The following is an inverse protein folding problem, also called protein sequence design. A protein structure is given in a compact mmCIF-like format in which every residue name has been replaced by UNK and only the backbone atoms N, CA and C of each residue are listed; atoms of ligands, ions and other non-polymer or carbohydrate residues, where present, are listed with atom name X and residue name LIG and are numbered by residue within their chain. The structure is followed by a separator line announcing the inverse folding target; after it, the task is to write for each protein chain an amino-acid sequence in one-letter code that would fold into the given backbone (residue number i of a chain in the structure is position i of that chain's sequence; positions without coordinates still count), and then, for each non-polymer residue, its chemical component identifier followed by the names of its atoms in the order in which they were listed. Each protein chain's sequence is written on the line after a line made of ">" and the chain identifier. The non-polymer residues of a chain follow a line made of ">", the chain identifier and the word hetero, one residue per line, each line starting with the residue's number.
data_IF_547722285013
#
_entry.id   IF_547722285013
#
_cell.length_a   1.000
_cell.length_b   1.000
_cell.length_c   1.000
_cell.angle_alpha   90.00
_cell.angle_beta   90.00
_cell.angle_gamma   90.00
#
_symmetry.space_group_name_H-M   'P 1'
#
loop_
_entity.id
_entity.type
_entity.pdbx_description
1 polymer ?
#
# COMPACT_ATOMS: atom_id res chain seq x y z
N UNK A 1 -7.15 -18.22 5.92
CA UNK A 1 -6.69 -17.03 6.95
C UNK A 1 -7.86 -16.91 8.37
N UNK A 2 -7.28 -17.02 9.29
CA UNK A 2 -8.00 -16.91 10.32
C UNK A 2 -8.96 -15.68 10.68
N UNK A 3 -10.37 -16.23 10.84
CA UNK A 3 -11.54 -15.10 10.28
C UNK A 3 -11.02 -14.25 12.06
N UNK A 4 -11.00 -13.13 11.95
CA UNK A 4 -10.89 -12.04 13.22
C UNK A 4 -12.14 -11.63 13.25
N UNK A 5 -13.04 -11.98 14.71
CA UNK A 5 -13.94 -11.58 15.25
C UNK A 5 -13.99 -9.85 15.71
N UNK A 6 -14.02 -9.31 14.84
CA UNK A 6 -14.45 -7.56 15.03
C UNK A 6 -15.08 -6.71 14.78
N UNK A 7 -15.77 -6.16 15.26
CA UNK A 7 -16.99 -4.94 14.83
C UNK A 7 -16.83 -4.97 13.13
N UNK A 8 -17.59 -4.42 12.65
CA UNK A 8 -16.83 -3.29 11.19
C UNK A 8 -15.94 -2.23 11.82
N UNK A 9 -15.21 -1.84 11.42
CA UNK A 9 -14.71 -0.14 11.21
C UNK A 9 -14.46 -0.01 9.96
N UNK A 10 -14.25 1.58 9.97
CA UNK A 10 -13.99 2.56 8.49
C UNK A 10 -12.48 3.40 8.93
N UNK A 11 -11.87 3.36 8.20
CA UNK A 11 -10.90 4.49 8.09
C UNK A 11 -11.09 5.54 7.07
N UNK A 12 -10.72 7.13 8.04
CA UNK A 12 -10.53 8.43 7.34
C UNK A 12 -9.66 9.05 7.27
N UNK A 13 -9.36 10.05 6.51
CA UNK A 13 -7.77 10.57 6.56
C UNK A 13 -7.02 10.36 5.67
N UNK A 14 -6.91 10.06 4.13
CA UNK A 14 -6.31 10.09 2.93
C UNK A 14 -5.47 10.95 2.87
N UNK A 15 -4.00 10.88 2.29
CA UNK A 15 -3.25 11.26 2.24
C UNK A 15 -2.69 12.38 3.27
N UNK A 16 -2.28 13.59 3.59
CA UNK A 16 -1.80 14.30 4.52
C UNK A 16 -2.67 14.53 5.89
N UNK A 17 -4.09 14.21 5.17
CA UNK A 17 -4.57 14.47 6.28
C UNK A 17 -5.22 13.79 7.84
N UNK A 18 -5.64 14.43 8.79
CA UNK A 18 -5.54 13.99 10.03
C UNK A 18 -6.21 12.46 10.03
N UNK A 19 -5.73 10.88 10.70
CA UNK A 19 -6.37 9.79 10.16
C UNK A 19 -7.47 9.62 11.66
N UNK A 20 -8.36 9.25 11.03
CA UNK A 20 -9.73 9.28 12.09
C UNK A 20 -10.65 7.56 11.83
N UNK A 21 -10.39 6.95 13.19
CA UNK A 21 -11.22 6.00 13.34
C UNK A 21 -12.50 5.86 13.46
N UNK A 22 -12.98 4.99 12.50
CA UNK A 22 -14.59 4.86 12.67
C UNK A 22 -14.60 3.66 13.20
N UNK A 23 -15.82 3.90 14.26
CA UNK A 23 -16.42 2.33 14.70
C UNK A 23 -17.67 2.48 15.95
N UNK A 24 -18.64 1.81 15.74
CA UNK A 24 -19.75 1.48 16.27
C UNK A 24 -20.28 2.86 16.81
N UNK A 25 -20.63 3.83 15.80
CA UNK A 25 -21.25 5.64 15.97
C UNK A 25 -20.14 6.06 16.96
N UNK A 26 -19.08 5.69 17.00
CA UNK A 26 -18.28 6.59 17.54
C UNK A 26 -17.09 7.04 15.74
N UNK A 27 -16.08 8.20 16.10
CA UNK A 27 -14.97 8.46 15.50
C UNK A 27 -14.14 9.22 16.23
N UNK A 28 -13.23 8.47 16.30
CA UNK A 28 -11.77 9.37 17.07
C UNK A 28 -10.93 9.31 16.15
N UNK A 29 -9.82 10.61 16.88
CA UNK A 29 -8.73 10.48 16.38
C UNK A 29 -7.66 9.39 16.69
N UNK A 30 -6.63 8.91 15.20
CA UNK A 30 -5.77 7.96 15.75
C UNK A 30 -4.30 8.52 16.06
N UNK A 31 -4.51 10.20 16.70
CA UNK A 31 -3.18 10.36 16.71
C UNK A 31 -3.05 10.20 18.60
N UNK A 32 -4.45 10.64 19.09
CA UNK A 32 -4.58 10.90 20.84
C UNK A 32 -5.97 10.20 21.17
N UNK A 33 -6.53 9.67 20.19
CA UNK A 33 -7.97 8.29 20.72
C UNK A 33 -9.14 9.64 21.26
N UNK A 34 -8.70 10.63 21.03
CA UNK A 34 -10.28 11.74 21.27
C UNK A 34 -11.22 11.53 20.21
N UNK A 35 -11.99 11.57 21.27
CA UNK A 35 -13.52 11.39 20.22
C UNK A 35 -14.26 12.43 19.73
N UNK A 36 -14.22 12.77 18.18
CA UNK A 36 -14.27 13.34 17.33
C UNK A 36 -15.36 13.71 17.09
N UNK A 37 -16.12 12.57 16.70
CA UNK A 37 -17.86 12.71 17.02
C UNK A 37 -18.48 11.31 17.56
N UNK A 38 -19.57 11.16 18.51
CA UNK A 38 -20.04 10.29 19.06
C UNK A 38 -21.49 10.51 18.80
N UNK A 39 -22.14 8.95 18.73
CA UNK A 39 -23.84 9.13 18.54
C UNK A 39 -24.15 7.64 18.45
N UNK A 40 -25.53 7.40 19.46
CA UNK A 40 -25.95 5.82 19.45
C UNK A 40 -26.85 5.75 18.44
N UNK A 41 -26.59 4.45 17.54
CA UNK A 41 -26.74 4.15 16.28
C UNK A 41 -27.95 3.33 16.61
N UNK A 42 -29.03 3.25 15.44
CA UNK A 42 -29.79 2.00 15.66
C UNK A 42 -29.27 1.51 14.81
N UNK A 43 -28.48 1.75 13.20
CA UNK A 43 -28.02 1.09 11.72
C UNK A 43 -27.10 1.31 11.61
N UNK A 44 -25.77 0.96 11.04
CA UNK A 44 -24.83 1.60 10.67
C UNK A 44 -24.46 0.73 8.95
N UNK A 45 -24.05 1.66 8.16
CA UNK A 45 -23.63 1.20 7.00
C UNK A 45 -22.38 1.62 6.50
N UNK A 46 -21.62 0.87 6.17
CA UNK A 46 -20.00 1.51 5.53
C UNK A 46 -19.86 0.89 3.81
N UNK A 47 -20.04 2.47 3.45
CA UNK A 47 -19.77 2.28 1.70
C UNK A 47 -18.42 2.19 1.73
N UNK A 48 -17.61 1.17 1.85
CA UNK A 48 -16.19 1.59 1.40
C UNK A 48 -15.58 2.07 0.32
N UNK A 49 -16.22 1.40 -0.73
CA UNK A 49 -15.64 1.61 -2.09
C UNK A 49 -16.33 3.62 -2.30
N UNK A 50 -16.80 3.90 -1.74
CA UNK A 50 -17.79 5.22 -1.72
C UNK A 50 -17.41 6.43 -0.16
N UNK A 51 -16.14 5.43 0.31
CA UNK A 51 -15.57 6.46 1.32
C UNK A 51 -16.87 7.18 2.16
N UNK A 52 -17.71 6.48 2.76
CA UNK A 52 -18.62 6.99 3.46
C UNK A 52 -19.14 5.90 4.50
N UNK A 53 -19.67 6.15 5.69
CA UNK A 53 -19.92 5.97 6.83
C UNK A 53 -21.41 6.19 7.16
N UNK A 54 -22.99 5.63 7.00
CA UNK A 54 -23.99 6.27 6.97
C UNK A 54 -24.48 5.85 8.39
N UNK A 55 -24.93 6.55 9.58
CA UNK A 55 -25.64 5.96 10.62
C UNK A 55 -26.86 6.72 11.07
N UNK A 56 -27.71 5.24 11.26
CA UNK A 56 -29.07 5.56 11.59
C UNK A 56 -29.05 6.20 13.19
N UNK A 57 -29.69 7.34 13.31
CA UNK A 57 -30.23 7.60 14.75
C UNK A 57 -31.86 7.56 15.01
N UNK A 58 -31.81 7.42 16.27
CA UNK A 58 -33.38 8.15 16.89
C UNK A 58 -33.55 9.10 16.18
N UNK A 59 -32.93 10.22 15.79
CA UNK A 59 -32.73 11.77 15.25
C UNK A 59 -32.91 11.91 14.04
N UNK A 60 -32.67 11.20 12.96
CA UNK A 60 -32.08 11.13 11.66
C UNK A 60 -30.81 10.46 10.98
N UNK A 61 -30.55 10.91 10.21
CA UNK A 61 -29.33 10.11 9.72
C UNK A 61 -27.86 10.96 10.08
N UNK A 62 -26.56 11.13 10.54
CA UNK A 62 -25.56 11.25 10.42
C UNK A 62 -24.72 10.50 9.22
N UNK A 63 -24.02 11.35 8.08
CA UNK A 63 -23.37 10.86 7.65
C UNK A 63 -21.94 11.40 7.21
N UNK A 64 -20.46 10.26 7.31
CA UNK A 64 -19.37 10.66 7.21
C UNK A 64 -18.86 9.97 6.02
N UNK A 65 -17.63 11.03 5.18
CA UNK A 65 -17.90 10.77 3.55
C UNK A 65 -16.49 11.70 3.38
N UNK A 66 -15.61 10.63 3.01
CA UNK A 66 -14.36 11.15 2.34
C UNK A 66 -14.46 11.48 0.71
N UNK A 67 -13.90 12.83 0.38
CA UNK A 67 -14.18 13.10 -0.69
C UNK A 67 -12.08 14.15 -1.08
N UNK A 68 -12.39 14.01 -2.66
CA UNK A 68 -11.13 14.82 -2.98
C UNK A 68 -11.02 15.78 -1.96
N UNK A 69 -11.58 16.67 -1.48
CA UNK A 69 -11.23 17.83 -0.31
C UNK A 69 -10.88 17.51 1.03
N UNK A 70 -11.80 16.62 1.54
CA UNK A 70 -11.71 16.13 2.96
C UNK A 70 -12.18 15.40 3.39
N UNK A 71 -12.68 15.38 4.67
CA UNK A 71 -13.42 14.26 5.43
C UNK A 71 -15.18 14.92 5.87
N UNK A 72 -15.62 15.22 5.76
CA UNK A 72 -16.92 15.68 5.98
C UNK A 72 -18.08 15.26 6.32
N UNK A 73 -18.86 15.58 7.78
CA UNK A 73 -19.89 15.13 8.45
C UNK A 73 -20.92 16.25 8.26
N UNK A 74 -21.93 15.01 8.05
CA UNK A 74 -22.96 15.69 7.75
C UNK A 74 -24.02 15.20 9.32
N UNK A 75 -24.67 16.12 10.19
CA UNK A 75 -25.50 15.69 11.34
C UNK A 75 -26.99 15.37 10.90
N UNK A 76 -27.67 14.86 12.00
CA UNK A 76 -28.76 14.33 11.86
C UNK A 76 -30.02 15.87 11.21
N UNK A 77 -29.31 17.08 11.62
CA UNK A 77 -29.98 18.30 11.09
C UNK A 77 -29.81 18.37 9.78
N UNK A 78 -29.27 18.13 9.07
CA UNK A 78 -28.46 18.83 7.76
C UNK A 78 -27.33 19.58 7.96
N UNK A 79 -26.69 20.02 9.38
CA UNK A 79 -25.45 20.80 9.56
C UNK A 79 -24.16 19.95 9.42
N UNK A 80 -23.59 20.97 8.10
CA UNK A 80 -22.68 20.27 7.28
C UNK A 80 -21.00 20.59 7.98
N UNK A 81 -20.27 20.03 8.54
CA UNK A 81 -18.83 20.32 8.76
C UNK A 81 -17.62 19.77 8.20
N UNK A 82 -16.24 20.33 8.04
CA UNK A 82 -15.42 19.57 7.62
C UNK A 82 -14.17 19.28 8.91
N UNK A 83 -13.88 17.69 8.68
CA UNK A 83 -13.75 17.47 10.20
C UNK A 83 -11.63 18.03 9.65
N UNK A 84 -11.22 17.37 8.48
CA UNK A 84 -9.91 17.64 8.24
C UNK A 84 -9.79 17.78 6.41
N UNK A 85 -8.99 18.65 5.99
CA UNK A 85 -8.83 18.96 4.50
C UNK A 85 -7.55 19.10 4.32
N UNK A 86 -7.25 18.50 3.15
CA UNK A 86 -6.02 18.17 2.13
C UNK A 86 -6.15 17.19 0.73
N UNK A 87 -5.73 18.12 -0.18
CA UNK A 87 -6.36 17.79 -1.54
C UNK A 87 -5.74 16.43 -1.81
N UNK A 88 -6.71 15.36 -2.18
CA UNK A 88 -6.01 14.15 -2.59
C UNK A 88 -7.20 14.04 -3.76
N UNK A 89 -6.66 13.14 -5.36
CA UNK A 89 -7.50 12.94 -6.10
C UNK A 89 -7.67 11.05 -6.23
N UNK A 90 -8.62 11.03 -6.42
CA UNK A 90 -9.89 10.10 -6.72
C UNK A 90 -10.46 9.70 -7.33
N UNK A 91 -9.81 8.64 -8.54
CA UNK A 91 -9.65 8.19 -9.39
C UNK A 91 -11.49 7.24 -9.31
N UNK A 92 -12.26 7.63 -10.28
CA UNK A 92 -13.56 6.52 -10.01
C UNK A 92 -13.60 5.20 -10.80
N UNK A 93 -12.34 4.94 -11.77
CA UNK A 93 -12.10 3.51 -11.99
C UNK A 93 -13.51 3.20 -12.94
N UNK A 94 -14.10 4.06 -13.38
CA UNK A 94 -15.69 3.94 -13.78
C UNK A 94 -15.56 3.17 -15.40
N UNK A 95 -16.08 1.96 -15.62
CA UNK A 95 -15.78 0.97 -16.54
C UNK A 95 -14.64 -0.18 -16.43
N UNK A 96 -14.13 -0.40 -15.22
CA UNK A 96 -13.28 -1.65 -14.61
C UNK A 96 -13.81 -2.41 -14.22
N UNK A 97 -13.67 -3.89 -14.16
CA UNK A 97 -14.51 -4.77 -13.36
C UNK A 97 -14.63 -4.94 -12.11
N UNK A 98 -13.55 -4.37 -11.67
CA UNK A 98 -13.42 -4.31 -9.78
C UNK A 98 -12.90 -2.91 -9.61
N UNK A 99 -14.23 -2.29 -9.90
CA UNK A 99 -13.97 -0.66 -9.62
C UNK A 99 -13.68 -0.54 -8.58
N UNK A 100 -14.54 -1.08 -7.06
CA UNK A 100 -15.23 -1.23 -6.00
C UNK A 100 -13.82 -1.75 -5.08
N UNK A 101 -13.43 -2.37 -5.87
CA UNK A 101 -11.90 -3.18 -5.05
C UNK A 101 -10.59 -2.40 -5.79
N UNK A 102 -10.44 -1.33 -6.81
CA UNK A 102 -9.49 -0.68 -6.87
C UNK A 102 -10.10 0.67 -5.72
N UNK A 103 -11.07 1.15 -6.08
CA UNK A 103 -11.02 2.01 -5.29
C UNK A 103 -10.89 1.89 -3.81
N UNK A 104 -11.03 0.58 -2.82
CA UNK A 104 -10.59 0.40 -1.72
C UNK A 104 -9.36 -0.03 -1.63
N UNK A 105 -8.63 -0.55 -2.71
CA UNK A 105 -6.88 -0.48 -2.73
C UNK A 105 -6.37 0.98 -2.49
N UNK A 106 -7.22 1.88 -3.45
CA UNK A 106 -6.66 2.99 -3.25
C UNK A 106 -6.19 3.97 -2.11
N UNK A 107 -7.77 3.75 -1.67
CA UNK A 107 -8.28 4.13 -0.03
C UNK A 107 -6.80 3.51 0.89
N UNK A 108 -6.83 2.07 0.80
CA UNK A 108 -5.60 1.65 1.49
C UNK A 108 -4.21 2.11 1.45
N UNK A 109 -4.06 2.29 0.34
CA UNK A 109 -2.78 3.00 0.22
C UNK A 109 -2.32 4.69 0.70
N UNK A 110 -3.89 5.20 0.03
CA UNK A 110 -3.63 6.81 0.48
C UNK A 110 -3.55 7.09 2.31
N UNK A 111 -4.22 5.70 3.27
CA UNK A 111 -4.07 5.95 4.70
C UNK A 111 -3.11 5.73 4.86
N UNK A 112 -2.08 5.26 4.18
CA UNK A 112 -0.85 4.81 4.70
C UNK A 112 0.00 6.23 4.58
N UNK A 113 -0.07 7.37 3.93
CA UNK A 113 0.78 8.16 4.45
C UNK A 113 0.66 9.12 5.53
N UNK A 114 1.51 9.49 6.01
CA UNK A 114 1.53 10.07 7.60
C UNK A 114 2.29 11.32 7.24
N UNK A 115 2.13 12.38 7.26
CA UNK A 115 3.00 13.56 7.21
C UNK A 115 3.51 13.90 5.43
N UNK A 116 2.83 13.42 4.90
CA UNK A 116 3.33 13.42 3.47
C UNK A 116 4.66 12.15 3.11
N UNK A 117 4.89 11.44 4.35
CA UNK A 117 5.78 10.33 4.21
C UNK A 117 5.17 8.59 3.75
N UNK A 118 5.10 7.75 3.08
CA UNK A 118 4.52 6.69 2.70
C UNK A 118 4.78 5.60 4.07
N UNK A 119 4.08 5.18 4.44
CA UNK A 119 4.47 3.61 5.69
C UNK A 119 3.65 2.73 5.36
N UNK A 120 3.99 1.61 5.44
CA UNK A 120 4.08 0.02 5.23
C UNK A 120 2.53 -0.11 6.16
N UNK A 121 2.17 0.64 6.83
CA UNK A 121 0.96 0.62 7.68
C UNK A 121 0.86 1.70 8.99
N UNK A 122 0.07 2.40 9.07
CA UNK A 122 0.22 4.08 10.13
C UNK A 122 -0.26 3.52 11.61
N UNK A 123 -0.84 2.30 11.89
CA UNK A 123 -0.79 2.03 13.05
C UNK A 123 0.74 1.78 13.34
N UNK A 124 0.96 0.47 13.06
CA UNK A 124 2.13 -0.08 13.46
C UNK A 124 3.22 -0.06 12.95
N UNK A 125 3.29 0.19 11.35
CA UNK A 125 5.07 0.65 11.27
C UNK A 125 4.86 2.56 10.52
N UNK A 126 5.28 2.93 11.68
CA UNK A 126 5.14 4.47 11.51
C UNK A 126 6.64 4.92 10.39
N UNK A 127 7.63 4.36 9.82
CA UNK A 127 8.69 4.71 9.65
C UNK A 127 7.93 4.45 8.09
N UNK A 128 8.86 4.96 7.00
CA UNK A 128 9.01 4.69 5.79
C UNK A 128 9.80 3.94 5.41
N UNK A 129 9.36 2.96 4.69
CA UNK A 129 10.35 1.67 4.29
C UNK A 129 10.52 2.05 2.35
N UNK A 130 11.60 1.87 1.96
CA UNK A 130 11.68 2.30 0.88
C UNK A 130 11.11 1.48 -0.04
N UNK A 131 11.10 -0.10 -0.06
CA UNK A 131 10.31 -1.11 -0.77
C UNK A 131 8.79 -1.07 -0.59
N UNK A 132 8.02 0.04 0.27
CA UNK A 132 6.76 0.07 0.53
C UNK A 132 6.64 1.83 -0.56
N UNK A 133 7.33 2.49 0.14
CA UNK A 133 7.14 3.77 -0.79
C UNK A 133 7.16 3.51 -2.45
N UNK A 134 8.42 2.90 -3.04
CA UNK A 134 8.39 2.44 -4.46
C UNK A 134 7.18 2.00 -4.93
N UNK A 135 6.45 0.86 -3.99
CA UNK A 135 5.22 0.15 -4.85
C UNK A 135 4.20 1.26 -4.46
N UNK A 136 4.01 1.92 -3.59
CA UNK A 136 3.07 3.44 -3.28
C UNK A 136 3.46 3.99 -4.70
N UNK A 137 4.86 4.72 -4.74
CA UNK A 137 4.80 5.38 -5.78
C UNK A 137 4.29 4.67 -7.09
N UNK A 138 4.37 3.88 -7.83
CA UNK A 138 3.59 3.08 -8.76
C UNK A 138 2.32 4.04 -9.33
N UNK A 139 1.74 3.03 -7.98
CA UNK A 139 0.24 3.45 -7.59
C UNK A 139 -0.23 5.26 -7.41
N UNK A 140 0.27 5.85 -6.51
CA UNK A 140 0.38 7.06 -7.13
C UNK A 140 0.62 8.05 -8.49
N UNK A 141 1.58 7.50 -9.19
CA UNK A 141 1.75 7.72 -10.81
C UNK A 141 0.36 7.73 -11.25
N UNK A 142 -0.36 6.32 -11.58
CA UNK A 142 -1.56 6.11 -12.33
C UNK A 142 -2.76 6.76 -11.31
N UNK A 143 -2.35 7.14 -10.26
CA UNK A 143 -3.45 7.75 -9.77
C UNK A 143 -3.34 9.92 -9.60
N UNK A 144 -2.60 9.95 -9.82
CA UNK A 144 -1.80 11.50 -10.03
C UNK A 144 -1.90 12.00 -8.79
N UNK A 145 -1.09 11.33 -7.71
CA UNK A 145 -1.14 11.67 -6.40
C UNK A 145 0.48 11.99 -5.75
N UNK A 146 1.17 11.70 -7.18
CA UNK A 146 3.05 11.58 -6.62
C UNK A 146 3.26 13.23 -5.83
N UNK A 147 2.57 14.02 -6.00
CA UNK A 147 2.71 15.09 -5.38
C UNK A 147 2.81 14.69 -3.50
N UNK A 148 1.98 13.89 -2.97
CA UNK A 148 2.04 13.62 -1.34
C UNK A 148 2.93 13.23 -0.83
N UNK A 149 3.59 12.57 -1.35
CA UNK A 149 5.41 11.89 -0.94
C UNK A 149 6.52 12.62 -2.10
N UNK A 150 6.04 13.88 -2.42
CA UNK A 150 7.20 14.59 -3.30
C UNK A 150 8.32 14.85 -2.31
N UNK A 151 7.45 15.87 -0.86
CA UNK A 151 8.57 16.55 -0.45
C UNK A 151 9.84 15.33 0.56
N UNK A 152 9.26 14.23 1.30
CA UNK A 152 9.64 12.92 1.87
C UNK A 152 10.98 12.46 0.86
N UNK A 153 10.16 12.24 -0.53
CA UNK A 153 11.57 11.34 -1.39
C UNK A 153 12.68 12.56 -1.69
N UNK A 154 12.34 14.19 -1.19
CA UNK A 154 13.52 14.76 -2.15
C UNK A 154 14.24 15.07 -0.23
N UNK A 155 13.72 14.71 0.66
CA UNK A 155 15.08 14.95 1.90
C UNK A 155 15.42 13.60 2.31
N UNK A 156 15.24 12.24 1.09
CA UNK A 156 15.95 11.28 1.21
C UNK A 156 17.55 11.26 1.23
N UNK A 157 18.11 11.40 2.35
CA UNK A 157 19.63 11.03 2.74
C UNK A 157 20.59 10.25 2.89
N UNK A 158 19.79 8.80 2.62
CA UNK A 158 20.47 7.48 2.90
C UNK A 158 20.11 6.52 1.62
N UNK A 159 21.12 5.80 1.42
CA UNK A 159 20.93 4.57 0.25
C UNK A 159 19.87 3.77 1.16
N UNK A 160 19.79 3.30 1.87
CA UNK A 160 19.18 2.08 2.75
C UNK A 160 18.45 2.23 4.03
N UNK A 161 17.01 2.21 3.70
CA UNK A 161 16.19 2.64 5.06
C UNK A 161 16.57 2.26 6.12
N UNK A 162 17.21 0.70 6.63
CA UNK A 162 17.41 0.46 7.11
C UNK A 162 16.75 -0.61 8.60
N UNK A 163 15.16 -0.23 8.39
CA UNK A 163 14.20 -0.53 9.14
C UNK A 163 13.65 -2.08 9.49
N UNK A 164 14.71 -2.64 8.20
CA UNK A 164 14.37 -4.33 8.50
C UNK A 164 16.11 -4.88 9.45
N UNK A 165 15.82 -4.79 10.96
CA UNK A 165 16.49 -5.14 11.53
C UNK A 165 18.09 -3.90 11.69
N UNK A 166 18.23 -3.12 10.82
CA UNK A 166 19.33 -2.48 10.49
C UNK A 166 19.92 -3.22 9.37
N UNK A 167 19.16 -4.19 8.93
CA UNK A 167 19.98 -4.61 7.73
C UNK A 167 19.79 -3.17 6.00
N UNK A 168 20.83 -3.31 5.61
CA UNK A 168 21.16 -3.16 4.45
C UNK A 168 20.88 -3.69 3.09
N UNK A 169 19.08 -3.57 2.69
CA UNK A 169 18.57 -4.38 1.95
C UNK A 169 18.76 -4.13 0.11
N UNK A 170 19.35 -5.15 -0.25
CA UNK A 170 20.26 -4.15 -1.84
C UNK A 170 19.05 -3.69 -2.79
N UNK A 171 17.80 -4.49 -2.80
CA UNK A 171 16.75 -3.83 -3.24
C UNK A 171 16.35 -2.42 -2.55
N UNK A 172 16.57 -1.41 -2.35
CA UNK A 172 16.51 -0.63 -1.62
C UNK A 172 17.02 0.40 -2.88
N UNK A 173 18.48 -0.07 -3.41
CA UNK A 173 19.17 1.03 -4.09
C UNK A 173 18.12 1.69 -5.86
N UNK A 174 17.63 0.07 -5.75
CA UNK A 174 16.42 0.40 -6.82
C UNK A 174 15.67 1.18 -6.71
N UNK A 175 14.65 0.93 -5.68
CA UNK A 175 14.14 1.36 -5.29
C UNK A 175 13.98 2.84 -4.89
N UNK A 176 14.78 3.31 -4.55
CA UNK A 176 15.27 4.67 -4.40
C UNK A 176 15.81 5.62 -5.47
N UNK A 177 16.26 4.78 -6.69
CA UNK A 177 16.24 5.20 -7.87
C UNK A 177 14.70 5.57 -8.13
N UNK A 178 13.93 4.77 -8.62
CA UNK A 178 12.45 4.97 -9.11
C UNK A 178 11.91 5.95 -8.45
N UNK A 179 11.86 5.84 -6.68
CA UNK A 179 10.82 7.11 -6.64
C UNK A 179 11.52 8.44 -6.33
N UNK A 180 12.89 8.46 -6.35
CA UNK A 180 13.20 10.00 -7.20
C UNK A 180 13.12 10.58 -8.36
N UNK A 181 13.04 9.47 -9.04
CA UNK A 181 12.94 9.60 -11.14
C UNK A 181 11.52 9.93 -10.96
N UNK A 182 10.81 9.35 -10.17
CA UNK A 182 8.71 9.42 -10.38
C UNK A 182 8.37 10.53 -9.42
N UNK A 183 8.60 10.93 -8.67
CA UNK A 183 8.71 12.18 -7.82
C UNK A 183 9.81 13.40 -8.06
N UNK A 184 10.25 13.25 -9.56
CA UNK A 184 11.04 14.49 -10.31
C UNK A 184 12.06 14.65 -9.49
N UNK A 185 12.84 14.51 -8.45
CA UNK A 185 13.75 14.67 -7.86
C UNK A 185 15.08 14.10 -8.83
N UNK A 186 15.03 14.25 -10.19
CA UNK A 186 16.29 13.53 -11.21
C UNK A 186 18.09 14.19 -10.54
N UNK A 187 17.79 15.07 -10.31
CA UNK A 187 19.20 15.93 -9.73
C UNK A 187 19.76 15.81 -8.75
N UNK A 188 18.86 14.27 -8.05
CA UNK A 188 19.06 14.22 -6.20
C UNK A 188 20.71 13.27 -6.19
N UNK A 189 21.49 13.95 -4.90
CA UNK A 189 22.54 13.74 -4.75
C UNK A 189 22.57 12.17 -4.42
N UNK A 190 22.35 11.46 -4.26
CA UNK A 190 21.71 10.37 -3.90
C UNK A 190 21.90 8.85 -5.16
N UNK A 191 21.30 10.18 -6.24
CA UNK A 191 21.38 8.60 -7.38
C UNK A 191 22.78 8.67 -7.72
N UNK A 192 24.02 9.16 -8.04
CA UNK A 192 24.85 8.74 -8.67
C UNK A 192 25.69 7.65 -7.22
N UNK A 193 25.46 8.00 -6.38
CA UNK A 193 25.89 6.73 -5.29
C UNK A 193 25.24 5.63 -5.20
N UNK A 194 23.77 5.86 -5.36
CA UNK A 194 23.22 4.54 -5.63
C UNK A 194 23.31 3.76 -6.71
N UNK A 195 23.30 3.93 -7.84
CA UNK A 195 24.44 3.62 -9.18
C UNK A 195 26.14 3.10 -8.92
N UNK A 196 26.60 4.36 -7.87
CA UNK A 196 28.19 3.05 -7.73
C UNK A 196 27.62 2.15 -6.54
N UNK A 197 27.30 2.27 -6.00
CA UNK A 197 26.82 1.12 -5.14
C UNK A 197 26.42 -0.22 -5.48
N UNK A 198 25.40 -0.02 -6.57
CA UNK A 198 24.64 -0.94 -7.39
C UNK A 198 25.62 -1.96 -7.88
N UNK A 199 26.53 -1.21 -8.72
CA UNK A 199 27.83 -1.52 -9.49
C UNK A 199 28.61 -2.46 -8.68
N UNK A 200 28.87 -1.85 -7.58
CA UNK A 200 30.05 -2.70 -6.12
C UNK A 200 29.62 -3.89 -5.80
N UNK A 201 27.61 -4.16 -5.64
CA UNK A 201 27.10 -5.10 -5.51
C UNK A 201 26.56 -5.80 -6.33
N UNK A 202 26.88 -5.76 -7.32
CA UNK A 202 26.75 -6.60 -8.92
C UNK A 202 27.50 -7.51 -8.83
N UNK A 203 27.11 -8.86 -9.37
CA UNK A 203 27.91 -10.24 -9.93
C UNK A 203 27.43 -10.38 -11.39
N UNK A 204 28.20 -10.44 -12.10
CA UNK A 204 27.52 -11.11 -13.56
C UNK A 204 26.45 -9.78 -14.12
N UNK A 205 26.23 -8.68 -13.40
CA UNK A 205 24.94 -7.77 -13.88
C UNK A 205 24.17 -8.17 -12.88
N UNK A 206 24.10 -8.81 -11.87
CA UNK A 206 22.64 -9.39 -11.05
C UNK A 206 23.11 -8.86 -9.97
N UNK A 207 22.22 -7.93 -8.94
CA UNK A 207 22.34 -7.43 -7.96
C UNK A 207 22.53 -8.19 -6.84
N UNK A 208 23.45 -8.60 -5.75
CA UNK A 208 23.67 -9.28 -4.77
C UNK A 208 23.24 -8.74 -3.75
N UNK A 209 23.10 -9.86 -2.38
CA UNK A 209 22.75 -9.01 -0.66
C UNK A 209 21.56 -9.88 -0.61
N UNK A 210 20.74 -9.35 0.47
CA UNK A 210 19.75 -9.32 1.39
C UNK A 210 18.58 -8.75 0.87
N UNK A 211 17.70 -8.94 0.88
CA UNK A 211 16.36 -8.22 1.27
C UNK A 211 15.00 -9.09 1.98
N UNK A 212 14.65 -8.48 2.84
CA UNK A 212 13.81 -9.26 3.64
C UNK A 212 14.54 -10.56 4.32
N UNK A 213 15.42 -10.58 4.78
CA UNK A 213 16.08 -11.58 5.43
C UNK A 213 16.83 -12.73 4.47
N UNK A 214 16.49 -12.21 2.66
CA UNK A 214 16.54 -13.79 2.01
C UNK A 214 17.60 -12.77 0.85
N UNK A 215 17.86 -13.67 -0.31
CA UNK A 215 18.60 -13.58 -1.42
C UNK A 215 17.33 -13.46 -2.38
N UNK A 216 17.36 -12.37 -2.81
CA UNK A 216 15.89 -12.52 -3.97
C UNK A 216 16.55 -11.86 -5.11
N UNK A 217 17.84 -12.21 -5.88
CA UNK A 217 18.28 -11.72 -7.04
C UNK A 217 17.68 -11.51 -8.58
N UNK A 218 16.54 -11.99 -8.92
CA UNK A 218 15.52 -11.62 -9.44
C UNK A 218 14.84 -10.34 -9.12
N UNK A 219 14.11 -10.07 -8.19
CA UNK A 219 13.27 -8.83 -7.89
C UNK A 219 14.47 -7.68 -7.49
N UNK A 220 15.18 -8.20 -7.22
CA UNK A 220 15.89 -6.71 -6.81
C UNK A 220 16.88 -6.15 -7.60
N UNK A 221 17.33 -7.19 -8.86
CA UNK A 221 18.19 -6.68 -9.88
C UNK A 221 16.68 -5.86 -11.00
N UNK A 222 15.58 -6.48 -10.92
CA UNK A 222 14.27 -5.76 -11.66
C UNK A 222 14.47 -4.73 -11.05
N UNK A 223 14.32 -4.52 -9.43
CA UNK A 223 14.39 -3.01 -8.68
C UNK A 223 15.30 -1.89 -9.59
N UNK A 224 16.25 -2.47 -9.21
CA UNK A 224 17.55 -1.75 -10.10
C UNK A 224 17.50 -1.14 -11.38
N UNK A 225 16.82 -2.52 -12.16
CA UNK A 225 16.65 -2.29 -13.71
C UNK A 225 15.29 -1.10 -13.69
N UNK A 226 14.35 -1.41 -13.41
CA UNK A 226 13.21 -0.18 -13.68
C UNK A 226 13.96 1.26 -12.64
N UNK A 227 14.43 1.63 -11.86
CA UNK A 227 14.52 2.97 -11.31
C UNK A 227 15.89 3.57 -12.28
N UNK A 228 16.77 2.13 -12.92
CA UNK A 228 17.79 3.10 -13.94
C UNK A 228 17.21 3.59 -15.31
N UNK A 229 15.80 2.99 -15.18
CA UNK A 229 14.94 2.95 -16.61
C UNK A 229 14.44 4.40 -16.36
N UNK A 230 13.66 4.28 -15.34
CA UNK A 230 12.94 5.91 -14.77
C UNK A 230 13.60 7.01 -14.85
N UNK A 231 15.38 6.66 -14.61
CA UNK A 231 16.17 7.96 -14.84
C UNK A 231 16.69 8.34 -16.48
N UNK A 232 16.35 7.64 -17.13
CA UNK A 232 17.19 7.19 -18.44
C UNK A 232 18.34 6.95 -18.61
N UNK A 233 19.10 6.23 -17.37
CA UNK A 233 20.39 5.62 -17.44
C UNK A 233 20.32 4.65 -18.00
N UNK A 234 21.78 4.46 -18.26
CA UNK A 234 22.18 3.14 -18.81
C UNK A 234 21.73 1.62 -18.30
N UNK A 235 21.20 0.92 -18.85
CA UNK A 235 20.82 -0.48 -18.04
C UNK A 235 21.40 -1.23 -19.19
N UNK A 236 22.58 -1.38 -20.06
CA UNK A 236 22.77 -2.50 -20.55
C UNK A 236 23.94 -3.59 -19.93
N UNK A 237 24.16 -2.99 -18.50
CA UNK A 237 25.28 -3.91 -17.76
C UNK A 237 24.51 -4.41 -16.58
N UNK A 238 22.94 -4.40 -16.28
CA UNK A 238 22.12 -5.19 -15.67
C UNK A 238 21.99 -6.39 -16.18
N UNK A 239 21.69 -7.38 -15.52
CA UNK A 239 21.19 -8.74 -16.14
C UNK A 239 20.27 -9.56 -15.10
N UNK A 240 19.13 -9.45 -15.22
CA UNK A 240 18.40 -10.39 -14.58
C UNK A 240 18.47 -11.79 -14.51
N UNK A 241 18.98 -12.57 -13.38
CA UNK A 241 19.22 -14.05 -13.66
C UNK A 241 18.09 -14.64 -13.80
N UNK A 242 18.22 -15.60 -14.89
CA UNK A 242 17.01 -16.63 -14.75
C UNK A 242 16.87 -17.65 -14.02
N UNK A 243 16.85 -17.22 -12.23
CA UNK A 243 16.73 -18.59 -11.35
C UNK A 243 14.98 -17.98 -10.62
N UNK A 244 14.50 -19.18 -9.79
CA UNK A 244 13.42 -18.90 -9.11
C UNK A 244 13.24 -17.90 -8.15
N UNK A 245 12.97 -16.88 -7.79
CA UNK A 245 12.84 -15.59 -7.04
C UNK A 245 11.22 -16.05 -6.19
N UNK A 246 10.75 -16.22 -5.02
CA UNK A 246 9.44 -15.95 -4.61
C UNK A 246 9.31 -14.43 -4.29
N UNK A 247 9.82 -13.76 -4.52
CA UNK A 247 9.53 -12.06 -4.68
C UNK A 247 9.21 -11.34 -5.56
N UNK A 248 9.57 -12.10 -6.68
CA UNK A 248 9.23 -11.96 -7.99
C UNK A 248 7.79 -11.94 -9.15
N UNK A 249 7.09 -12.13 -8.19
CA UNK A 249 6.10 -13.26 -9.57
C UNK A 249 5.26 -11.75 -10.07
N UNK A 250 5.29 -10.68 -9.75
CA UNK A 250 4.51 -9.77 -10.50
C UNK A 250 6.05 -8.25 -10.74
N UNK A 251 7.19 -8.80 -10.67
CA UNK A 251 8.10 -8.22 -11.05
C UNK A 251 8.85 -7.67 -12.17
N UNK A 252 8.40 -6.93 -12.87
CA UNK A 252 6.78 -5.98 -12.26
C UNK A 252 6.01 -6.32 -14.61
N UNK A 253 5.75 -7.97 -14.32
CA UNK A 253 5.09 -8.37 -15.34
C UNK A 253 5.65 -7.91 -16.86
N UNK A 254 7.37 -8.17 -16.88
CA UNK A 254 8.06 -8.09 -17.69
C UNK A 254 7.97 -9.62 -18.65
N UNK A 255 6.95 -10.12 -18.43
CA UNK A 255 7.05 -11.73 -18.74
C UNK A 255 8.39 -12.49 -18.73
N UNK A 256 8.88 -12.13 -17.25
CA UNK A 256 9.42 -13.02 -16.57
C UNK A 256 8.72 -14.18 -16.19
N UNK A 257 9.09 -15.33 -16.84
CA UNK A 257 8.43 -16.58 -16.27
C UNK A 257 9.51 -17.43 -15.95
N UNK A 258 9.82 -16.88 -14.59
CA UNK A 258 10.43 -17.84 -13.52
C UNK A 258 9.52 -18.52 -12.50
N UNK A 259 10.02 -20.09 -12.59
CA UNK A 259 9.25 -21.01 -11.97
C UNK A 259 9.14 -20.30 -10.55
N UNK A 260 8.07 -20.00 -9.56
CA UNK A 260 8.15 -19.57 -8.42
C UNK A 260 7.21 -20.72 -7.78
N UNK A 261 8.06 -20.97 -6.70
CA UNK A 261 7.71 -22.02 -5.26
C UNK A 261 6.68 -21.11 -4.51
N UNK A 262 5.65 -20.97 -4.81
CA UNK A 262 4.65 -19.78 -4.13
C UNK A 262 4.48 -20.77 -2.77
N UNK A 263 3.94 -22.00 -2.66
CA UNK A 263 3.71 -22.77 -1.50
C UNK A 263 3.24 -21.78 0.01
N UNK A 264 3.64 -21.74 0.75
CA UNK A 264 2.48 -20.84 2.19
C UNK A 264 2.61 -20.03 1.96
N UNK A 265 3.08 -19.43 0.80
CA UNK A 265 2.52 -17.71 0.64
C UNK A 265 1.71 -17.52 0.03
N UNK A 266 1.33 -18.61 -0.90
CA UNK A 266 -0.16 -18.14 -1.32
C UNK A 266 -1.59 -18.34 -0.34
N UNK A 267 -0.85 -18.90 0.31
CA UNK A 267 -2.49 -19.33 1.62
C UNK A 267 -2.25 -17.91 2.48
N UNK A 268 -1.50 -17.13 2.87
CA UNK A 268 -1.62 -15.54 3.34
C UNK A 268 -1.59 -14.58 2.32
N UNK A 269 -1.22 -14.78 1.73
CA UNK A 269 -1.76 -13.76 0.49
C UNK A 269 -2.35 -14.27 -1.00
N UNK A 270 -3.94 -14.79 -0.63
CA UNK A 270 -4.29 -15.00 -1.67
C UNK A 270 -3.91 -14.08 -3.32
N UNK A 271 -3.89 -12.66 -3.67
CA UNK A 271 -3.45 -12.33 -4.66
C UNK A 271 -2.22 -12.56 -5.57
N UNK A 272 -1.68 -13.63 -4.59
CA UNK A 272 -0.25 -14.24 -5.10
C UNK A 272 -0.50 -15.51 -5.89
N UNK A 273 -1.59 -16.18 -5.07
CA UNK A 273 -2.21 -17.36 -6.30
C UNK A 273 -2.80 -16.65 -7.51
N UNK A 274 -3.09 -15.52 -7.58
CA UNK A 274 -3.60 -15.21 -8.85
C UNK A 274 -2.12 -14.70 -9.62
N UNK A 275 -1.42 -13.46 -9.03
CA UNK A 275 -0.15 -13.73 -9.74
C UNK A 275 0.46 -15.16 -10.81
N UNK A 276 0.85 -16.27 -9.60
CA UNK A 276 0.99 -17.29 -10.47
C UNK A 276 0.27 -18.17 -11.23
N UNK A 277 -1.03 -18.11 -11.23
CA UNK A 277 -1.54 -18.47 -12.17
C UNK A 277 -1.55 -17.85 -13.57
N UNK A 278 -1.61 -16.04 -13.78
CA UNK A 278 -1.48 -15.14 -14.65
C UNK A 278 0.11 -15.00 -15.64
N UNK A 279 1.02 -15.68 -14.44
CA UNK A 279 2.13 -16.02 -15.34
C UNK A 279 2.56 -17.30 -15.58
N UNK A 280 1.84 -18.43 -15.39
CA UNK A 280 1.59 -19.60 -15.54
C UNK A 280 0.49 -19.80 -17.00
N UNK A 281 0.06 -18.96 -16.87
CA UNK A 281 -0.81 -18.80 -18.08
C UNK A 281 -2.04 -19.67 -17.75
N UNK A 282 -2.63 -19.57 -16.59
CA UNK A 282 -3.53 -20.56 -16.09
C UNK A 282 -4.64 -19.03 -16.24
N UNK A 283 -5.80 -19.31 -16.19
CA UNK A 283 -7.23 -18.90 -16.14
C UNK A 283 -7.11 -18.74 -14.77
N UNK A 284 -7.56 -17.22 -13.84
CA UNK A 284 -7.77 -17.20 -12.62
C UNK A 284 -8.70 -17.97 -12.12
N UNK A 285 -8.64 -18.43 -10.83
CA UNK A 285 -9.74 -18.80 -10.08
C UNK A 285 -11.22 -17.79 -9.77
N UNK A 286 -12.23 -18.56 -10.46
CA UNK A 286 -13.44 -17.74 -10.44
C UNK A 286 -14.01 -17.71 -9.07
N UNK A 287 -13.45 -18.12 -7.82
CA UNK A 287 -14.11 -17.85 -6.82
C UNK A 287 -13.30 -16.71 -5.97
N UNK A 288 -11.94 -16.25 -6.35
CA UNK A 288 -11.25 -15.40 -6.00
C UNK A 288 -11.31 -14.21 -6.63
N UNK A 289 -11.87 -14.27 -8.03
CA UNK A 289 -12.88 -12.62 -8.48
C UNK A 289 -14.00 -12.46 -8.07
N UNK A 290 -14.74 -13.23 -7.63
CA UNK A 290 -15.92 -12.99 -7.19
C UNK A 290 -16.12 -12.56 -5.77
N UNK A 291 -14.76 -12.75 -5.31
CA UNK A 291 -14.28 -11.94 -3.27
C UNK A 291 -13.96 -10.57 -4.50
N UNK A 292 -13.66 -10.50 -5.21
CA UNK A 292 -13.30 -8.60 -5.72
C UNK A 292 -14.55 -8.11 -6.38
N UNK A 293 -15.17 -8.79 -6.79
CA UNK A 293 -16.63 -7.80 -7.46
C UNK A 293 -17.67 -7.42 -5.98
N UNK A 294 -17.27 -7.98 -4.88
CA UNK A 294 -18.08 -7.36 -3.50
C UNK A 294 -16.90 -7.35 -2.88
N UNK A 295 -16.19 -6.44 -2.72
CA UNK A 295 -15.10 -6.77 -1.96
C UNK A 295 -15.61 -6.23 -0.01
N UNK A 296 -14.95 -7.18 0.98
CA UNK A 296 -15.08 -5.90 2.48
C UNK A 296 -13.98 -4.91 2.51
N UNK A 297 -14.07 -4.49 3.60
CA UNK A 297 -13.19 -3.58 4.33
C UNK A 297 -12.32 -3.97 5.30
N UNK A 298 -10.92 -3.44 5.73
CA UNK A 298 -9.82 -3.62 4.41
C UNK A 298 -9.85 -4.72 3.56
N UNK A 299 -9.27 -4.60 2.36
CA UNK A 299 -8.60 -5.30 1.49
C UNK A 299 -6.85 -6.44 2.11
N UNK A 300 -6.11 -5.05 1.54
CA UNK A 300 -5.32 -5.76 2.32
C UNK A 300 -4.48 -5.84 3.76
N UNK A 301 -3.79 -6.59 4.08
CA UNK A 301 -3.36 -7.32 5.32
C UNK A 301 -2.13 -7.66 5.51
N UNK A 302 -1.31 -7.59 6.52
CA UNK A 302 -0.07 -8.28 6.66
C UNK A 302 -0.38 -9.23 8.21
N UNK A 303 0.26 -10.34 8.88
CA UNK A 303 0.23 -11.62 9.76
C UNK A 303 1.69 -11.42 9.98
N UNK A 304 2.33 -11.59 11.76
CA UNK A 304 3.26 -11.54 12.28
C UNK A 304 4.50 -11.12 11.47
N UNK A 305 4.61 -9.78 11.06
CA UNK A 305 5.27 -8.91 10.30
C UNK A 305 6.36 -8.88 11.25
N UNK A 306 7.42 -8.92 10.90
CA UNK A 306 8.87 -8.66 11.80
C UNK A 306 8.74 -7.22 12.33
N UNK A 307 9.37 -6.29 12.55
CA UNK A 307 9.60 -4.97 13.25
C UNK A 307 7.80 -4.07 13.68
N UNK A 308 6.62 -4.87 13.17
CA UNK A 308 5.54 -4.28 13.33
C UNK A 308 5.17 -4.09 15.29
N UNK A 309 4.48 -2.99 15.52
CA UNK A 309 4.58 -2.68 17.07
C UNK A 309 3.12 -2.65 16.99
N UNK A 310 2.43 -3.80 17.08
CA UNK A 310 1.21 -4.48 17.22
C UNK A 310 0.23 -3.70 18.73
N UNK A 311 1.12 -3.72 19.79
CA UNK A 311 0.27 -2.96 21.12
C UNK A 311 -0.02 -1.19 20.58
N UNK A 312 0.17 -0.92 19.68
CA UNK A 312 0.19 0.50 18.75
C UNK A 312 -1.66 0.38 18.32
N UNK A 313 -1.72 -0.99 17.62
CA UNK A 313 -3.46 -0.79 17.41
C UNK A 313 -4.05 -1.51 18.57
N UNK A 314 -3.73 -2.24 19.92
CA UNK A 314 -4.91 -2.24 20.54
C UNK A 314 -6.03 -1.54 21.31
N UNK A 315 -5.65 0.02 21.13
CA UNK A 315 -6.54 1.08 21.67
C UNK A 315 -7.85 0.76 20.66
N UNK A 316 -7.67 0.91 19.38
CA UNK A 316 -8.38 0.27 18.15
C UNK A 316 -9.33 -1.27 17.74
N UNK A 317 -8.02 -1.71 17.36
CA UNK A 317 -8.47 -3.23 17.09
C UNK A 317 -7.60 -4.41 17.91
N UNK A 318 -8.70 -4.17 18.93
CA UNK A 318 -7.61 -4.86 20.04
C UNK A 318 -7.55 -6.88 19.80
N UNK A 319 -8.26 -7.51 18.75
CA UNK A 319 -8.22 -8.77 18.17
C UNK A 319 -7.40 -8.82 17.17
N UNK A 320 -7.23 -7.70 16.48
CA UNK A 320 -5.84 -7.89 15.02
C UNK A 320 -4.68 -7.61 15.88
N UNK A 321 -4.88 -6.70 17.05
CA UNK A 321 -3.46 -6.74 17.98
C UNK A 321 -2.83 -8.43 18.40
N UNK A 322 -4.06 -8.62 19.26
CA UNK A 322 -4.03 -10.65 19.76
C UNK A 322 -3.27 -11.28 18.11
N UNK A 323 -3.71 -10.63 17.73
CA UNK A 323 -3.41 -11.89 16.25
C UNK A 323 -2.28 -11.92 15.31
N UNK A 324 -1.68 -10.22 15.94
CA UNK A 324 -0.82 -9.98 15.39
C UNK A 324 -0.42 -9.52 13.76
N UNK A 325 -1.90 -9.03 13.44
CA UNK A 325 -2.54 -8.99 12.10
C UNK A 325 -2.53 -7.24 12.17
N UNK A 326 -2.44 -6.77 10.94
CA UNK A 326 -2.45 -5.69 10.55
C UNK A 326 -3.01 -5.13 9.22
N UNK A 327 -3.54 -4.24 9.08
CA UNK A 327 -5.03 -3.91 7.87
C UNK A 327 -5.10 -2.23 8.16
N UNK A 328 -4.82 -1.44 7.27
CA UNK A 328 -4.85 -2.18 5.74
C UNK A 328 -2.98 -2.03 5.78
N UNK A 329 -2.48 -2.35 4.05
CA UNK A 329 -1.27 -3.24 4.12
C UNK A 329 -0.50 -2.65 3.32
N UNK A 330 0.34 -1.58 2.83
CA UNK A 330 0.77 -0.89 1.93
C UNK A 330 1.05 -1.43 0.26
N UNK A 331 2.16 -2.46 0.76
CA UNK A 331 2.91 -3.24 0.05
C UNK A 331 1.48 -4.40 -1.14
N UNK A 332 0.76 -4.73 -0.14
CA UNK A 332 -0.17 -5.85 -0.88
C UNK A 332 -1.08 -5.35 -1.18
N UNK A 333 -1.97 -3.96 -0.68
CA UNK A 333 -2.62 -2.63 -1.58
C UNK A 333 -2.15 -2.78 -2.77
N UNK A 334 -0.69 -2.35 -2.88
CA UNK A 334 -0.92 -1.81 -4.10
C UNK A 334 -0.14 -2.97 -5.04
N UNK A 335 0.60 -4.06 -4.87
CA UNK A 335 0.71 -5.15 -5.34
C UNK A 335 -0.71 -5.75 -6.12
N UNK A 336 -1.78 -5.84 -5.76
CA UNK A 336 -3.54 -5.99 -5.83
C UNK A 336 -3.73 -4.67 -6.90
N UNK A 337 -3.32 -3.76 -6.68
CA UNK A 337 -4.24 -2.77 -7.58
C UNK A 337 -2.94 -2.99 -9.02
N UNK A 338 -1.64 -2.82 -9.19
CA UNK A 338 -1.26 -2.74 -9.91
C UNK A 338 -1.72 -4.13 -11.29
N UNK A 339 -1.85 -5.28 -10.06
CA UNK A 339 -1.90 -6.01 -10.69
C UNK A 339 -3.46 -6.17 -11.90
N UNK A 340 -4.17 -6.13 -11.17
CA UNK A 340 -5.79 -5.26 -11.73
C UNK A 340 -5.68 -4.66 -12.60
N UNK A 341 -4.79 -3.10 -12.58
CA UNK A 341 -4.67 -2.20 -13.42
C UNK A 341 -4.41 -2.41 -15.00
N UNK A 342 -3.01 -3.11 -14.72
CA UNK A 342 -2.03 -3.93 -15.72
C UNK A 342 -2.96 -4.87 -16.27
N UNK A 343 -4.07 -5.95 -16.01
CA UNK A 343 -4.51 -7.15 -16.43
C UNK A 343 -5.58 -6.43 -17.51
N UNK A 344 -6.57 -5.73 -16.81
CA UNK A 344 -7.78 -5.13 -17.56
C UNK A 344 -7.42 -3.80 -18.22
N UNK A 345 -6.39 -2.80 -18.21
CA UNK A 345 -5.69 -1.59 -18.33
C UNK A 345 -6.53 -0.43 -18.10
N UNK A 346 -5.66 0.35 -17.72
CA UNK A 346 -6.46 2.10 -17.12
C UNK A 346 -5.36 2.80 -17.79
#
# INVERSE_FOLDING_TARGET
>A
MKTIEEKPFFLFGMGAREKLFYRNGALVSCSDGSAVFQTETLGETILAPEYTVRMETKKGVVTVIEDEAGVHLTDETGAHRTLTASPVRLPDFAGHPYRDALRILHHDILINIIGGKPVPNFFVYKKPWYRDGAMMTMVLEKTGNLALIRDWAAALDALYDRNNAGIEESDNLGQLLYILAKTGNTDHPLIPKAVEEAKRRSADGALTGLSDFSEHPVYQTKWLKLGLEALGLDTDWVKVPAVPDSYSPLFWMDGHKEEHAYGSYCENYPYLSWAAAHTAGFTMDKEHLAALEKPGYPISSETEASQAQYELLRPFLPAYADARHSAPHTWHAAEMFLYLTDLYGI
#
